data_IF_492067154488
#
_entry.id   IF_492067154488
#
_cell.length_a   1.000
_cell.length_b   1.000
_cell.length_c   1.000
_cell.angle_alpha   90.00
_cell.angle_beta   90.00
_cell.angle_gamma   90.00
#
_symmetry.space_group_name_H-M   'P 1'
#
loop_
_entity.id
_entity.type
_entity.pdbx_description
1 polymer ?
#
# COMPACT_ATOMS: atom_id res chain seq x y z
N UNK A 1 -4.56 -15.82 28.58
CA UNK A 1 -4.12 -16.25 27.04
C UNK A 1 -3.63 -15.19 25.93
N UNK A 2 -2.77 -14.78 25.68
CA UNK A 2 -2.14 -13.74 25.42
C UNK A 2 -2.19 -13.72 23.81
N UNK A 3 -3.14 -13.26 23.02
CA UNK A 3 -3.58 -13.36 21.82
C UNK A 3 -2.31 -12.41 21.19
N UNK A 4 -1.78 -13.13 20.62
CA UNK A 4 -0.66 -12.99 19.86
C UNK A 4 -1.25 -13.23 18.13
N UNK A 5 -2.10 -12.13 18.08
CA UNK A 5 -2.51 -11.48 16.48
C UNK A 5 -1.24 -11.43 15.47
N UNK A 6 -0.76 -12.62 14.75
CA UNK A 6 0.42 -12.79 14.32
C UNK A 6 0.31 -11.28 13.36
N UNK A 7 1.55 -10.53 13.00
CA UNK A 7 1.85 -10.28 11.78
C UNK A 7 1.23 -10.13 10.47
N UNK A 8 -0.61 -9.76 9.67
CA UNK A 8 -1.14 -10.55 8.81
C UNK A 8 -1.69 -9.58 7.89
N UNK A 9 -1.08 -8.31 7.84
CA UNK A 9 -1.61 -7.30 7.27
C UNK A 9 -0.68 -7.25 6.00
N UNK A 10 -1.63 -7.45 4.77
CA UNK A 10 -1.22 -7.14 3.52
C UNK A 10 -2.35 -6.54 2.53
N UNK A 11 -1.53 -5.31 2.72
CA UNK A 11 -2.79 -4.31 1.94
C UNK A 11 -1.81 -3.67 0.76
N UNK A 12 -2.90 -3.37 -0.13
CA UNK A 12 -1.63 -2.67 -1.31
C UNK A 12 -2.45 -1.04 -1.52
N UNK A 13 -1.79 -0.34 -1.52
CA UNK A 13 -2.03 0.98 -1.79
C UNK A 13 -1.20 1.13 -3.42
N UNK A 14 -2.10 2.53 -4.22
CA UNK A 14 -2.23 2.77 -5.46
C UNK A 14 -2.52 4.52 -5.26
N UNK A 15 -1.87 5.01 -6.55
CA UNK A 15 -2.48 6.44 -6.76
C UNK A 15 -1.57 6.84 -8.02
N UNK A 16 -2.42 8.09 -8.88
CA UNK A 16 -2.33 8.41 -9.99
C UNK A 16 -2.64 10.05 -9.53
N UNK A 17 -1.76 10.86 -10.71
CA UNK A 17 -1.93 12.36 -10.24
C UNK A 17 -1.82 12.65 -12.32
N UNK A 18 -2.42 12.88 -12.61
CA UNK A 18 -2.82 14.08 -13.83
C UNK A 18 -2.97 12.89 -15.00
N UNK A 19 -3.63 12.25 -15.19
CA UNK A 19 -4.02 10.91 -16.00
C UNK A 19 -5.52 10.88 -16.58
N UNK A 20 -6.14 11.23 -17.84
CA UNK A 20 -7.42 11.22 -17.89
C UNK A 20 -8.30 9.69 -17.57
N UNK A 21 -7.79 8.86 -17.33
CA UNK A 21 -8.13 7.71 -17.15
C UNK A 21 -7.81 7.21 -16.04
N UNK A 22 -7.30 7.74 -14.69
CA UNK A 22 -6.99 7.94 -13.67
C UNK A 22 -7.39 6.48 -12.82
N UNK A 23 -8.78 6.38 -12.57
CA UNK A 23 -10.07 5.49 -12.19
C UNK A 23 -9.52 4.04 -12.74
N UNK A 24 -9.18 3.68 -14.63
CA UNK A 24 -9.16 2.72 -15.30
C UNK A 24 -7.84 2.57 -14.92
N UNK A 25 -6.48 3.38 -14.72
CA UNK A 25 -5.52 2.60 -14.34
C UNK A 25 -5.45 2.51 -13.14
N UNK A 26 -6.22 3.50 -12.22
CA UNK A 26 -5.94 2.59 -10.32
C UNK A 26 -6.43 1.40 -10.40
N UNK A 27 -7.34 0.83 -11.26
CA UNK A 27 -8.02 -0.61 -11.36
C UNK A 27 -7.03 -1.69 -11.90
N UNK A 28 -6.45 -1.19 -12.97
CA UNK A 28 -5.60 -1.78 -13.16
C UNK A 28 -4.06 -2.33 -12.52
N UNK A 29 -3.80 -1.06 -11.95
CA UNK A 29 -2.44 -0.85 -10.64
C UNK A 29 -3.27 -1.94 -9.73
N UNK A 30 -4.14 -1.72 -9.14
CA UNK A 30 -5.08 -2.32 -7.91
C UNK A 30 -5.07 -4.05 -8.31
N UNK A 31 -5.56 -4.30 -9.48
CA UNK A 31 -5.47 -5.49 -9.83
C UNK A 31 -4.29 -6.55 -10.16
N UNK A 32 -3.06 -5.37 -10.35
CA UNK A 32 -1.60 -5.97 -10.50
C UNK A 32 -1.27 -6.33 -9.01
N UNK A 33 -1.66 -5.60 -7.67
CA UNK A 33 -1.46 -5.71 -6.69
C UNK A 33 -2.50 -6.89 -5.65
N UNK A 34 -3.25 -7.53 -6.50
CA UNK A 34 -4.43 -8.23 -5.57
C UNK A 34 -4.03 -9.33 -4.91
N UNK A 35 -2.91 -9.74 -5.04
CA UNK A 35 -2.02 -10.99 -4.38
C UNK A 35 -1.70 -10.48 -2.54
N UNK A 36 -1.74 -8.86 -2.68
CA UNK A 36 -2.24 -8.04 -1.24
C UNK A 36 -3.00 -7.81 -0.71
N UNK A 37 -4.50 -8.29 -1.53
CA UNK A 37 -5.74 -8.11 -0.80
C UNK A 37 -6.68 -8.38 -1.77
N UNK A 38 -7.47 -9.60 -0.84
CA UNK A 38 -8.50 -10.59 -1.36
C UNK A 38 -10.05 -9.84 -0.65
N UNK A 39 -10.22 -9.12 0.58
CA UNK A 39 -11.40 -9.13 0.83
C UNK A 39 -12.03 -7.96 0.94
N UNK A 40 -11.16 -6.79 -0.04
CA UNK A 40 -12.29 -5.96 -0.30
C UNK A 40 -11.28 -4.84 -1.23
N UNK A 41 -12.04 -3.94 -1.56
CA UNK A 41 -11.22 -3.15 -2.98
C UNK A 41 -11.92 -1.70 -2.56
N UNK A 42 -11.52 -0.66 -3.01
CA UNK A 42 -11.79 0.75 -3.16
C UNK A 42 -11.10 1.48 -4.06
N UNK A 43 -11.98 2.96 -5.06
CA UNK A 43 -11.31 3.80 -5.75
C UNK A 43 -11.80 5.02 -5.10
N UNK A 44 -11.11 5.97 -4.57
CA UNK A 44 -11.34 7.52 -4.71
C UNK A 44 -10.74 8.26 -6.04
N UNK A 45 -11.68 9.11 -6.54
CA UNK A 45 -10.77 9.74 -7.40
C UNK A 45 -11.10 11.64 -6.90
N UNK A 46 -10.54 12.63 -7.82
CA UNK A 46 -10.50 14.00 -8.00
C UNK A 46 -10.40 14.61 -8.85
N UNK A 47 -11.14 15.66 -9.14
CA UNK A 47 -10.88 16.63 -10.35
C UNK A 47 -10.74 17.76 -9.84
N UNK A 48 -10.19 18.36 -9.29
CA UNK A 48 -9.78 19.54 -8.19
C UNK A 48 -10.94 20.15 -7.70
N UNK A 49 -12.11 19.47 -8.10
CA UNK A 49 -13.71 20.39 -7.10
C UNK A 49 -13.82 19.39 -6.13
N UNK A 50 -14.17 18.18 -6.40
CA UNK A 50 -15.23 17.43 -5.95
C UNK A 50 -14.06 16.09 -6.15
N UNK A 51 -14.37 15.37 -4.82
CA UNK A 51 -13.84 13.46 -4.36
C UNK A 51 -15.35 12.97 -4.75
N UNK A 52 -15.41 11.40 -5.27
CA UNK A 52 -15.67 10.67 -5.35
C UNK A 52 -15.24 9.21 -5.09
N UNK A 53 -16.04 8.43 -4.54
CA UNK A 53 -15.21 6.90 -4.07
C UNK A 53 -16.32 5.95 -4.09
N UNK A 54 -15.88 4.83 -4.95
CA UNK A 54 -16.40 3.21 -4.20
C UNK A 54 -15.69 2.46 -3.98
N UNK A 55 -16.78 1.32 -3.51
CA UNK A 55 -15.82 0.46 -2.40
C UNK A 55 -17.04 -0.60 -2.50
N UNK A 56 -16.37 -2.22 -2.46
CA UNK A 56 -16.81 -3.11 -2.44
C UNK A 56 -16.13 -4.17 -1.13
N UNK A 57 -16.88 -5.22 -1.20
CA UNK A 57 -15.99 -6.69 -0.88
C UNK A 57 -15.88 -7.27 -1.90
N UNK A 58 -14.94 -8.81 -1.20
CA UNK A 58 -14.26 -9.54 -2.17
C UNK A 58 -13.03 -8.96 -3.35
N UNK A 59 -12.80 -9.91 -4.42
CA UNK A 59 -11.50 -9.75 -5.29
C UNK A 59 -11.93 -8.38 -6.16
N UNK A 60 -11.63 -7.42 -6.51
CA UNK A 60 -11.33 -6.07 -7.41
C UNK A 60 -12.03 -6.15 -7.88
N UNK A 61 -12.60 -7.39 -9.58
CA UNK A 61 -13.59 -7.54 -9.74
C UNK A 61 -15.08 -7.92 -9.77
N UNK A 62 -15.09 -8.20 -8.11
CA UNK A 62 -16.79 -8.35 -7.47
C UNK A 62 -16.24 -6.81 -6.85
N UNK A 63 -15.79 -6.41 -6.04
CA UNK A 63 -15.94 -5.26 -5.69
C UNK A 63 -16.55 -3.90 -6.74
N UNK A 64 -15.33 -3.76 -7.74
CA UNK A 64 -15.62 -2.72 -8.44
C UNK A 64 -16.05 -3.14 -9.82
N UNK A 65 -17.83 -3.02 -10.03
CA UNK A 65 -17.90 -3.52 -11.39
C UNK A 65 -17.92 -2.29 -12.23
N UNK A 66 -18.86 -2.35 -13.76
CA UNK A 66 -18.30 -1.51 -14.41
C UNK A 66 -19.42 -0.44 -14.02
N UNK A 67 -20.52 -0.64 -13.43
CA UNK A 67 -21.35 0.41 -12.72
C UNK A 67 -20.94 1.59 -11.90
N UNK A 68 -19.88 0.87 -10.87
CA UNK A 68 -19.11 1.20 -10.21
C UNK A 68 -17.93 2.42 -10.51
N UNK A 69 -17.17 1.73 -12.02
CA UNK A 69 -16.36 2.81 -12.58
C UNK A 69 -16.76 3.12 -13.59
N UNK A 70 -18.28 3.62 -14.19
CA UNK A 70 -18.91 4.55 -14.72
C UNK A 70 -19.19 6.09 -13.91
N UNK A 71 -19.35 5.84 -12.98
CA UNK A 71 -19.95 6.89 -11.69
C UNK A 71 -18.16 7.48 -11.29
N UNK A 72 -16.71 6.50 -11.71
CA UNK A 72 -15.98 7.74 -11.13
C UNK A 72 -14.48 7.93 -12.52
N UNK A 73 -15.44 7.94 -13.29
CA UNK A 73 -15.10 8.41 -14.74
C UNK A 73 -14.55 9.38 -15.42
N UNK A 74 -13.30 9.95 -15.97
CA UNK A 74 -13.09 11.40 -16.04
C UNK A 74 -12.85 11.96 -15.20
N UNK A 75 -12.31 11.46 -13.94
CA UNK A 75 -11.10 12.03 -12.98
C UNK A 75 -9.78 11.99 -13.29
N UNK A 76 -8.93 12.88 -13.01
CA UNK A 76 -7.53 12.85 -13.38
C UNK A 76 -6.88 12.59 -12.44
N UNK A 77 -7.55 12.26 -11.55
CA UNK A 77 -6.37 11.69 -10.14
C UNK A 77 -7.59 10.95 -9.54
N UNK A 78 -6.73 9.59 -8.84
CA UNK A 78 -7.83 8.68 -8.24
C UNK A 78 -6.28 8.14 -6.89
N UNK A 79 -6.92 7.48 -5.87
CA UNK A 79 -6.09 6.45 -4.94
C UNK A 79 -7.07 5.30 -5.18
N UNK A 80 -6.32 4.16 -4.66
CA UNK A 80 -6.98 2.55 -4.76
C UNK A 80 -6.19 2.13 -3.98
N UNK A 81 -6.81 0.96 -3.20
CA UNK A 81 -6.81 -0.19 -1.91
C UNK A 81 -7.17 -1.24 -2.61
N UNK A 82 -6.55 -2.24 -2.07
CA UNK A 82 -6.87 -3.99 -2.07
C UNK A 82 -6.50 -4.58 -0.81
N UNK A 83 -7.83 -4.79 0.08
CA UNK A 83 -7.66 -4.95 1.69
C UNK A 83 -7.13 -6.35 1.77
N UNK A 84 -6.26 -6.71 2.76
CA UNK A 84 -6.47 -7.72 3.97
C UNK A 84 -7.34 -7.57 5.16
N UNK A 85 -7.62 -8.56 5.60
CA UNK A 85 -8.62 -8.38 6.79
C UNK A 85 -7.58 -9.91 7.92
N UNK A 86 -7.71 -9.42 9.31
CA UNK A 86 -6.41 -10.44 9.79
C UNK A 86 -7.30 -10.51 10.62
N UNK A 87 -8.43 -10.26 11.00
CA UNK A 87 -9.35 -10.55 11.88
C UNK A 87 -10.72 -10.14 12.27
N UNK A 88 -11.57 -10.24 12.43
CA UNK A 88 -13.10 -9.76 12.92
C UNK A 88 -13.54 -8.64 12.54
N UNK A 89 -13.30 -8.04 11.37
CA UNK A 89 -14.73 -6.68 10.77
C UNK A 89 -14.11 -7.34 9.50
N UNK A 90 -14.99 -7.80 8.71
CA UNK A 90 -15.11 -7.86 7.48
C UNK A 90 -15.95 -6.65 6.67
N UNK A 91 -16.64 -6.41 7.64
CA UNK A 91 -17.45 -4.86 7.41
C UNK A 91 -17.56 -4.11 6.07
N UNK A 92 -17.68 -3.66 5.22
CA UNK A 92 -18.13 -2.70 4.29
C UNK A 92 -16.77 -1.39 4.46
N UNK A 93 -17.84 -0.59 6.10
CA UNK A 93 -17.09 0.17 6.53
C UNK A 93 -15.52 -0.19 6.66
N UNK A 94 -15.14 -0.64 7.13
CA UNK A 94 -13.51 -0.69 6.80
C UNK A 94 -12.78 -1.07 5.48
N UNK A 95 -13.61 -0.84 4.26
CA UNK A 95 -12.82 -1.01 3.18
C UNK A 95 -12.72 0.33 2.95
N UNK A 96 -11.33 0.68 2.39
CA UNK A 96 -10.66 1.82 1.95
C UNK A 96 -10.18 1.62 0.27
N UNK A 97 -9.70 3.13 0.14
CA UNK A 97 -9.94 4.11 0.41
C UNK A 97 -11.14 4.94 1.58
N UNK A 98 -10.93 5.37 2.84
CA UNK A 98 -11.72 5.98 3.36
C UNK A 98 -11.81 7.44 2.79
N UNK A 99 -12.78 7.98 2.17
CA UNK A 99 -13.32 9.30 1.89
C UNK A 99 -14.29 10.17 3.14
N UNK A 100 -13.48 11.35 3.16
CA UNK A 100 -14.07 12.37 4.02
C UNK A 100 -14.41 13.76 3.40
N UNK A 101 -15.98 14.15 3.70
CA UNK A 101 -16.26 15.68 3.41
C UNK A 101 -16.30 16.56 4.01
N UNK A 102 -15.69 17.41 4.69
CA UNK A 102 -15.77 18.55 5.29
C UNK A 102 -16.17 19.71 4.43
N UNK A 103 -16.37 20.63 5.73
CA UNK A 103 -17.07 21.86 4.79
C UNK A 103 -16.22 22.57 4.18
N UNK A 104 -14.53 22.81 4.16
CA UNK A 104 -13.61 23.34 3.81
C UNK A 104 -12.93 22.64 2.91
N UNK A 105 -12.49 21.20 2.93
CA UNK A 105 -12.16 20.26 2.41
C UNK A 105 -12.88 19.12 2.14
N UNK A 106 -12.44 17.99 1.35
CA UNK A 106 -12.17 16.54 0.97
C UNK A 106 -11.16 15.74 0.89
N UNK A 107 -11.15 14.80 1.55
CA UNK A 107 -9.66 14.05 1.17
C UNK A 107 -10.03 12.66 1.44
N UNK A 108 -9.80 11.55 0.51
CA UNK A 108 -9.46 9.95 0.43
C UNK A 108 -8.25 9.82 0.88
N UNK A 109 -8.14 8.68 1.68
CA UNK A 109 -7.10 8.03 2.48
C UNK A 109 -7.14 6.42 2.91
N UNK A 110 -5.74 6.00 2.13
CA UNK A 110 -5.58 4.55 2.65
C UNK A 110 -4.21 3.95 2.92
N UNK A 111 -4.15 2.71 3.31
CA UNK A 111 -3.02 2.71 4.35
C UNK A 111 -2.83 1.44 4.17
N UNK A 112 -1.52 0.73 4.01
CA UNK A 112 -0.92 -0.43 4.20
C UNK A 112 0.17 -0.13 5.24
N UNK A 113 -0.36 -1.27 6.28
CA UNK A 113 0.40 -1.67 7.66
C UNK A 113 -0.47 -1.53 8.82
N UNK A 114 -0.04 -1.32 9.65
CA UNK A 114 -0.87 -1.50 11.32
C UNK A 114 -0.11 -0.33 12.29
N UNK A 115 -1.13 0.54 13.07
CA UNK A 115 -0.74 1.34 13.91
C UNK A 115 -0.46 1.15 15.31
N UNK A 116 0.57 0.75 15.84
CA UNK A 116 0.40 0.29 17.43
C UNK A 116 -0.32 0.87 18.23
N UNK A 117 -0.44 2.54 18.02
CA UNK A 117 -0.80 2.92 19.11
C UNK A 117 -2.26 3.72 18.78
N UNK A 118 -2.87 3.17 17.82
CA UNK A 118 -4.37 3.55 17.60
C UNK A 118 -5.27 3.50 18.34
N UNK A 119 -5.43 2.18 19.29
CA UNK A 119 -6.07 2.48 20.20
C UNK A 119 -5.99 3.30 21.17
N UNK A 120 -4.85 3.87 21.70
CA UNK A 120 -4.72 5.06 22.89
C UNK A 120 -4.95 5.82 21.94
N UNK A 121 -4.73 6.59 20.45
CA UNK A 121 -4.97 7.93 19.77
C UNK A 121 -6.52 7.95 19.65
N UNK A 122 -7.25 6.68 19.37
CA UNK A 122 -8.58 6.73 19.32
C UNK A 122 -9.59 7.23 20.72
N UNK A 123 -8.68 6.12 21.60
CA UNK A 123 -9.75 7.01 23.24
C UNK A 123 -9.88 8.57 23.07
N UNK A 124 -8.08 9.39 23.35
CA UNK A 124 -7.69 10.27 23.72
C UNK A 124 -8.96 11.51 22.56
N UNK A 125 -9.08 11.25 21.04
CA UNK A 125 -9.70 11.48 20.17
C UNK A 125 -11.49 11.66 20.40
N UNK A 126 -11.84 10.43 20.75
CA UNK A 126 -13.32 10.60 21.41
C UNK A 126 -13.71 11.18 22.46
N UNK A 127 -12.78 10.88 23.62
CA UNK A 127 -12.73 12.03 24.41
C UNK A 127 -12.71 13.31 24.28
N UNK A 128 -12.23 13.57 23.28
CA UNK A 128 -12.19 15.26 22.66
C UNK A 128 -13.41 15.07 21.42
N UNK A 129 -14.56 14.33 21.70
CA UNK A 129 -15.57 14.60 20.57
C UNK A 129 -15.38 14.03 19.24
N UNK A 130 -14.28 13.52 18.95
CA UNK A 130 -14.20 12.77 17.91
C UNK A 130 -15.12 11.77 17.28
N UNK A 131 -15.96 11.47 15.83
CA UNK A 131 -16.71 9.97 15.75
C UNK A 131 -16.05 9.29 15.42
N UNK A 132 -16.01 7.99 15.20
CA UNK A 132 -14.95 7.23 14.26
C UNK A 132 -15.99 6.25 13.49
N UNK A 133 -16.24 5.74 12.36
CA UNK A 133 -17.37 4.56 11.56
C UNK A 133 -16.68 3.69 11.44
N UNK A 134 -15.76 3.19 11.77
CA UNK A 134 -15.12 2.03 11.78
C UNK A 134 -14.10 1.64 12.51
N UNK A 135 -13.81 0.28 12.51
CA UNK A 135 -12.83 -0.10 13.56
C UNK A 135 -11.05 0.06 13.34
N UNK A 136 -11.32 0.52 11.70
CA UNK A 136 -9.53 0.61 11.51
C UNK A 136 -8.49 1.61 11.85
N UNK A 137 -7.63 1.15 12.37
CA UNK A 137 -6.53 2.16 12.98
C UNK A 137 -6.39 3.31 11.90
N UNK A 138 -6.25 3.03 10.55
CA UNK A 138 -6.18 4.23 9.67
C UNK A 138 -7.51 5.24 10.04
N UNK A 139 -8.21 5.61 10.20
CA UNK A 139 -9.32 6.25 10.92
C UNK A 139 -8.73 7.67 11.26
N UNK A 140 -7.91 7.18 12.42
CA UNK A 140 -7.40 8.32 13.64
C UNK A 140 -6.56 9.30 12.60
N UNK A 141 -6.24 9.04 11.70
CA UNK A 141 -5.51 9.99 11.07
C UNK A 141 -6.31 11.17 10.39
N UNK A 142 -7.45 11.46 10.43
CA UNK A 142 -8.28 12.63 9.72
C UNK A 142 -8.59 13.18 10.92
N UNK A 143 -9.01 13.08 12.28
CA UNK A 143 -8.95 13.37 13.47
C UNK A 143 -7.65 14.08 13.70
N UNK A 144 -6.97 13.60 13.70
CA UNK A 144 -4.90 14.06 13.80
C UNK A 144 -4.74 15.04 13.21
N UNK A 145 -5.14 15.03 11.77
CA UNK A 145 -4.96 16.19 11.01
C UNK A 145 -5.87 17.89 11.19
N UNK A 146 -6.97 17.42 11.56
CA UNK A 146 -8.06 18.33 11.75
C UNK A 146 -7.72 19.39 12.88
N UNK A 147 -7.24 18.72 13.94
CA UNK A 147 -6.74 19.37 15.11
C UNK A 147 -6.32 19.81 15.28
N UNK A 148 -4.82 19.75 14.28
CA UNK A 148 -3.64 20.37 13.82
C UNK A 148 -4.14 22.10 13.71
N UNK A 149 -2.95 22.53 14.46
CA UNK A 149 -3.18 24.07 13.98
C UNK A 149 -2.05 24.79 13.46
N UNK A 150 -1.81 23.80 12.76
CA UNK A 150 -0.74 23.84 11.17
C UNK A 150 -1.65 24.93 10.37
N UNK A 151 -0.80 25.90 8.99
CA UNK A 151 -1.74 26.55 8.44
C UNK A 151 -2.11 25.91 7.08
N UNK A 152 -1.50 25.05 6.68
CA UNK A 152 -1.82 24.03 5.80
C UNK A 152 -2.19 22.64 5.86
N UNK A 153 -2.56 21.55 4.79
CA UNK A 153 -2.70 20.50 4.71
C UNK A 153 -1.46 19.28 5.01
N UNK A 154 -0.72 20.40 4.88
CA UNK A 154 0.87 19.26 4.44
C UNK A 154 1.01 18.98 5.96
N UNK A 155 1.55 20.48 6.47
CA UNK A 155 2.01 20.83 7.33
C UNK A 155 1.19 19.69 8.57
N UNK A 156 -0.26 20.13 8.39
CA UNK A 156 -1.04 19.05 9.47
C UNK A 156 -0.96 17.71 9.52
N UNK A 157 -0.35 16.99 8.33
CA UNK A 157 -0.10 15.76 7.68
C UNK A 157 0.92 15.37 8.34
N UNK A 158 2.24 16.25 8.45
CA UNK A 158 3.27 16.33 8.79
C UNK A 158 3.73 15.67 10.44
N UNK A 159 2.93 16.67 11.02
CA UNK A 159 2.62 16.52 12.48
C UNK A 159 1.87 15.43 12.77
N UNK A 160 0.83 15.26 12.22
CA UNK A 160 -0.28 13.70 12.45
C UNK A 160 0.75 12.40 11.85
N UNK A 161 1.87 12.59 11.21
CA UNK A 161 2.91 11.51 10.86
C UNK A 161 4.00 11.04 12.23
N UNK A 162 3.95 11.94 12.67
CA UNK A 162 5.12 12.28 14.05
C UNK A 162 4.55 11.48 15.34
N UNK A 163 3.00 11.94 15.31
CA UNK A 163 1.88 11.10 16.32
C UNK A 163 1.89 10.05 16.29
N UNK A 164 1.78 8.95 15.09
CA UNK A 164 1.39 7.40 14.95
C UNK A 164 2.84 7.06 15.09
N UNK A 165 2.87 5.76 15.17
CA UNK A 165 3.73 4.47 15.97
C UNK A 165 3.42 3.34 15.04
N UNK A 166 4.16 2.90 14.19
CA UNK A 166 4.08 1.59 13.69
C UNK A 166 4.67 1.26 12.45
N UNK A 167 4.26 0.81 11.75
CA UNK A 167 4.63 0.21 10.12
C UNK A 167 3.21 0.95 9.34
N UNK A 168 3.54 1.67 8.44
CA UNK A 168 2.63 2.53 7.71
C UNK A 168 2.99 2.87 6.20
N UNK A 169 2.56 2.67 5.27
CA UNK A 169 2.37 3.23 4.06
C UNK A 169 1.01 4.11 3.69
N UNK A 170 1.20 5.35 3.37
CA UNK A 170 -0.10 5.95 3.21
C UNK A 170 -0.37 6.13 1.64
N UNK A 171 -1.51 6.48 1.01
CA UNK A 171 -1.76 7.09 -0.29
C UNK A 171 -2.91 8.14 0.24
N UNK A 172 -3.15 9.46 0.02
CA UNK A 172 -3.96 9.98 0.53
C UNK A 172 -4.08 11.03 -0.67
N UNK A 173 -5.70 11.25 -0.85
CA UNK A 173 -6.00 12.25 -2.06
C UNK A 173 -6.44 13.57 -1.20
N UNK A 174 -6.40 14.67 -2.01
CA UNK A 174 -7.37 15.63 -1.61
C UNK A 174 -7.63 16.29 -3.12
N UNK A 175 -8.13 17.48 -2.87
CA UNK A 175 -8.30 18.27 -4.73
C UNK A 175 -7.58 18.72 -5.23
N UNK A 176 -6.15 18.96 -4.61
CA UNK A 176 -4.74 19.78 -5.34
C UNK A 176 -3.30 18.96 -5.31
N UNK A 177 -3.62 18.05 -3.91
CA UNK A 177 -2.49 16.74 -4.34
C UNK A 177 -2.72 15.54 -4.10
N UNK A 178 -1.63 14.61 -4.43
CA UNK A 178 -1.62 13.53 -3.95
C UNK A 178 -0.42 13.37 -3.13
N UNK A 179 -0.56 12.48 -2.05
CA UNK A 179 0.55 12.29 -0.90
C UNK A 179 0.67 10.81 -0.54
N UNK A 180 2.03 10.66 -0.61
CA UNK A 180 2.54 9.53 -0.06
C UNK A 180 3.25 9.54 1.14
N UNK A 181 3.29 8.52 2.01
CA UNK A 181 4.49 8.33 3.42
C UNK A 181 4.43 7.48 3.83
N UNK A 182 5.59 7.24 3.96
CA UNK A 182 6.40 6.05 5.16
C UNK A 182 6.48 6.18 6.10
N UNK A 183 6.63 5.07 7.34
CA UNK A 183 6.76 5.41 8.47
C UNK A 183 8.44 5.73 8.88
N UNK A 184 8.52 5.52 10.29
CA UNK A 184 10.40 5.67 10.22
C UNK A 184 11.45 4.97 9.85
N UNK A 185 10.33 3.17 9.84
CA UNK A 185 11.19 2.10 9.46
C UNK A 185 11.66 1.77 8.20
N UNK A 186 10.67 2.08 7.33
CA UNK A 186 10.08 1.91 6.05
C UNK A 186 10.05 0.30 5.94
N UNK A 187 8.96 -0.42 7.22
CA UNK A 187 8.50 -1.24 7.27
C UNK A 187 7.45 -1.72 5.91
N UNK A 188 7.01 -1.07 5.13
CA UNK A 188 5.85 -1.37 4.56
C UNK A 188 6.43 -0.62 3.18
N UNK A 189 6.87 -0.64 1.78
CA UNK A 189 7.29 -0.45 0.52
C UNK A 189 6.07 0.76 0.05
N UNK A 190 6.56 2.04 -0.67
CA UNK A 190 5.90 2.69 -1.18
C UNK A 190 7.21 3.38 -2.43
N UNK A 191 6.56 3.11 -3.94
CA UNK A 191 7.79 3.14 -5.39
C UNK A 191 6.83 4.57 -5.78
N UNK A 192 7.16 5.29 -6.39
CA UNK A 192 7.09 6.25 -7.32
C UNK A 192 7.04 5.82 -8.61
N UNK A 193 6.26 6.26 -9.69
CA UNK A 193 6.51 5.81 -11.45
C UNK A 193 6.09 7.10 -11.65
N UNK A 194 6.56 6.73 -13.20
CA UNK A 194 6.21 8.14 -13.90
C UNK A 194 5.80 7.89 -15.45
N UNK A 195 4.53 8.12 -16.19
CA UNK A 195 4.29 7.70 -17.24
C UNK A 195 4.88 8.62 -18.48
N UNK A 196 4.64 8.19 -19.29
CA UNK A 196 5.55 8.89 -20.85
C UNK A 196 4.39 10.51 -20.82
N UNK A 197 3.22 10.31 -20.63
CA UNK A 197 2.13 11.50 -20.42
C UNK A 197 2.66 12.64 -19.40
N UNK A 198 3.32 12.06 -18.67
CA UNK A 198 3.78 13.07 -16.97
C UNK A 198 3.45 12.77 -16.25
N UNK A 199 1.89 11.82 -15.87
CA UNK A 199 1.36 11.49 -14.69
C UNK A 199 2.33 11.01 -13.67
N UNK A 200 2.24 10.66 -12.53
CA UNK A 200 2.96 10.27 -11.27
C UNK A 200 2.31 9.16 -10.90
N UNK A 201 2.71 8.15 -10.44
CA UNK A 201 1.85 6.87 -10.08
C UNK A 201 2.39 6.51 -8.52
N UNK A 202 2.00 6.15 -7.26
CA UNK A 202 1.96 5.85 -6.45
C UNK A 202 1.86 4.33 -6.40
N UNK A 203 2.73 3.25 -5.74
CA UNK A 203 2.15 2.15 -5.75
C UNK A 203 3.12 1.21 -4.71
N UNK A 204 2.51 0.73 -3.94
CA UNK A 204 3.08 -0.69 -2.66
C UNK A 204 4.21 -1.00 -3.31
N UNK A 205 4.38 -1.94 -4.70
CA UNK A 205 5.22 -2.02 -5.18
C UNK A 205 5.50 -2.07 -6.84
N UNK A 206 6.35 -2.01 -7.17
CA UNK A 206 7.45 -1.90 -8.96
C UNK A 206 6.30 -2.68 -10.13
N UNK A 207 5.48 -3.84 -9.74
CA UNK A 207 5.28 -4.37 -10.72
C UNK A 207 3.19 -3.87 -10.84
N UNK A 208 3.36 -2.90 -9.92
CA UNK A 208 1.87 -2.25 -10.59
C UNK A 208 2.57 -1.11 -11.44
N UNK A 209 3.71 -0.39 -11.30
CA UNK A 209 4.30 0.48 -12.16
C UNK A 209 4.52 -0.49 -13.64
N UNK A 210 5.30 -1.24 -13.79
CA UNK A 210 5.48 -2.13 -15.03
C UNK A 210 4.50 -2.38 -15.66
N UNK A 211 3.60 -2.69 -15.27
CA UNK A 211 2.21 -3.29 -15.97
C UNK A 211 1.33 -2.11 -16.54
N UNK A 212 1.72 -0.80 -15.93
CA UNK A 212 1.04 0.20 -16.85
C UNK A 212 2.05 1.07 -17.48
N UNK A 213 2.86 0.15 -17.98
CA UNK A 213 4.12 1.01 -18.79
C UNK A 213 4.68 2.10 -18.44
N UNK A 214 4.94 2.14 -17.31
CA UNK A 214 5.42 3.75 -16.39
C UNK A 214 6.72 3.12 -16.15
N UNK A 215 7.94 4.39 -16.07
CA UNK A 215 8.92 4.67 -15.76
C UNK A 215 9.20 4.67 -14.12
N UNK A 216 9.76 3.59 -13.83
CA UNK A 216 10.34 3.27 -12.31
C UNK A 216 11.36 4.89 -11.77
N UNK A 217 10.78 5.57 -10.49
CA UNK A 217 11.49 7.00 -10.32
C UNK A 217 12.25 6.73 -8.84
N UNK A 218 11.77 6.20 -8.38
CA UNK A 218 12.63 6.05 -6.95
C UNK A 218 11.63 5.72 -5.71
N UNK A 219 12.01 4.88 -4.94
CA UNK A 219 11.52 4.37 -3.62
C UNK A 219 11.41 5.57 -2.70
N UNK A 220 10.82 5.38 -1.73
CA UNK A 220 10.29 6.46 -0.63
C UNK A 220 10.90 5.73 0.19
N UNK A 221 12.00 6.29 0.88
CA UNK A 221 12.67 6.23 2.07
C UNK A 221 12.14 6.19 3.27
N UNK A 222 12.42 5.94 4.57
CA UNK A 222 12.14 5.55 6.01
C UNK A 222 11.85 7.32 6.49
N UNK A 223 10.98 7.36 6.87
CA UNK A 223 10.50 8.83 7.75
C UNK A 223 10.60 10.02 6.10
N UNK A 224 10.02 9.48 4.94
CA UNK A 224 9.67 10.57 4.17
C UNK A 224 8.31 10.27 3.73
N UNK A 225 8.07 11.34 3.04
CA UNK A 225 6.99 11.69 2.34
C UNK A 225 7.03 12.37 1.24
N UNK A 226 5.79 12.08 0.11
CA UNK A 226 6.29 12.83 -1.40
C UNK A 226 5.00 13.52 -1.19
N UNK A 227 4.56 14.80 -2.16
CA UNK A 227 3.81 15.59 -2.93
C UNK A 227 3.78 15.60 -3.56
N UNK A 228 2.55 15.45 -4.58
CA UNK A 228 2.56 15.14 -6.09
C UNK A 228 1.50 16.42 -6.59
N UNK A 229 1.97 17.23 -6.98
CA UNK A 229 0.92 18.21 -8.20
C UNK A 229 1.11 18.62 -9.09
N UNK A 230 0.38 19.34 -9.95
CA UNK A 230 0.40 19.56 -11.25
C UNK A 230 1.36 20.23 -11.58
N UNK A 231 2.42 20.74 -10.44
CA UNK A 231 3.88 21.81 -10.76
C UNK A 231 4.78 20.42 -10.54
N UNK A 232 4.30 19.13 -10.04
CA UNK A 232 5.67 17.94 -10.53
C UNK A 232 5.28 17.31 -8.98
N UNK A 233 6.50 16.51 -8.32
CA UNK A 233 7.15 15.76 -7.07
C UNK A 233 8.09 16.33 -6.82
N UNK A 234 7.47 16.28 -5.37
CA UNK A 234 8.60 16.95 -4.17
C UNK A 234 8.43 15.38 -3.47
N UNK A 235 10.19 15.56 -2.75
CA UNK A 235 10.21 14.48 -1.61
C UNK A 235 10.64 15.03 -0.69
N UNK A 236 9.81 15.06 0.94
CA UNK A 236 10.26 15.72 1.86
C UNK A 236 10.31 14.53 3.16
N UNK A 237 11.14 15.13 4.34
CA UNK A 237 11.09 14.72 5.39
C UNK A 237 10.36 15.29 6.22
N UNK A 238 9.67 14.23 7.16
CA UNK A 238 8.89 14.44 8.13
C UNK A 238 9.52 14.19 9.45
N UNK A 239 10.20 13.24 9.50
CA UNK A 239 11.06 13.10 10.44
C UNK A 239 12.87 11.85 10.13
N UNK A 240 13.68 12.97 11.12
CA UNK A 240 14.94 12.34 11.04
C UNK A 240 15.34 11.32 11.73
N UNK A 241 14.57 10.40 12.58
CA UNK A 241 14.75 9.64 13.49
C UNK A 241 14.47 8.30 13.01
N UNK A 242 15.22 7.82 12.08
CA UNK A 242 14.71 6.93 11.21
C UNK A 242 15.79 5.38 11.28
N UNK A 243 15.26 4.50 11.11
CA UNK A 243 16.14 2.95 11.04
C UNK A 243 15.77 2.42 10.14
N UNK A 244 16.32 2.28 8.87
CA UNK A 244 15.28 1.58 8.09
C UNK A 244 15.52 0.01 8.21
N UNK A 245 14.05 -0.69 8.40
CA UNK A 245 13.96 -2.17 8.33
C UNK A 245 12.51 -2.51 7.85
N UNK A 246 13.26 -3.08 6.49
CA UNK A 246 11.78 -3.36 5.79
C UNK A 246 12.12 -4.60 6.57
N UNK A 247 10.13 -4.75 6.60
CA UNK A 247 9.65 -6.61 6.58
C UNK A 247 10.52 -7.72 6.10
N UNK A 248 11.09 -8.30 6.12
CA UNK A 248 11.60 -9.78 5.33
C UNK A 248 10.55 -10.04 5.24
N UNK A 249 9.05 -10.34 5.43
CA UNK A 249 8.13 -10.34 4.90
C UNK A 249 7.53 -10.70 3.46
N UNK A 250 8.20 -8.95 3.10
CA UNK A 250 7.99 -8.42 2.35
C UNK A 250 8.87 -9.25 0.57
N UNK A 251 9.78 -10.01 1.10
CA UNK A 251 11.02 -10.23 0.03
C UNK A 251 10.53 -12.34 0.38
N UNK A 252 10.08 -12.49 1.88
CA UNK A 252 9.70 -14.18 1.88
C UNK A 252 7.97 -14.41 0.87
N UNK A 253 6.96 -13.28 1.25
CA UNK A 253 5.63 -13.71 0.89
C UNK A 253 4.85 -12.67 0.35
N UNK A 254 4.70 -11.54 1.23
CA UNK A 254 3.97 -10.57 0.27
C UNK A 254 4.24 -10.10 -1.06
N UNK A 255 5.48 -10.08 -1.68
CA UNK A 255 5.72 -9.02 -2.82
C UNK A 255 5.76 -10.20 -4.09
N UNK A 256 5.55 -9.47 -5.27
CA UNK A 256 5.19 -10.60 -6.30
C UNK A 256 7.11 -10.54 -6.82
N UNK A 257 7.07 -11.83 -7.13
CA UNK A 257 8.96 -12.27 -7.33
C UNK A 257 8.79 -11.22 -8.20
N UNK A 258 8.44 -10.42 -9.54
CA UNK A 258 8.72 -9.30 -10.32
C UNK A 258 9.28 -8.00 -10.24
N UNK A 259 8.43 -8.38 -8.92
CA UNK A 259 9.04 -6.59 -7.81
C UNK A 259 10.33 -6.58 -7.76
N UNK A 260 10.83 -5.68 -7.69
CA UNK A 260 12.10 -4.44 -6.67
C UNK A 260 11.67 -3.84 -5.47
N UNK A 261 12.42 -4.10 -4.68
CA UNK A 261 12.05 -3.53 -2.89
C UNK A 261 13.65 -3.33 -2.49
N UNK A 262 13.50 -1.59 -2.40
CA UNK A 262 15.01 -1.39 -2.19
C UNK A 262 16.17 -1.81 -3.07
N UNK A 263 16.06 -1.83 -4.20
CA UNK A 263 16.85 -2.34 -5.27
C UNK A 263 17.37 -3.79 -5.44
N UNK A 264 15.97 -4.21 -4.72
CA UNK A 264 16.27 -5.75 -4.56
C UNK A 264 15.30 -6.71 -5.52
N UNK A 265 15.92 -7.32 -6.50
CA UNK A 265 14.24 -8.28 -6.57
C UNK A 265 13.87 -9.11 -5.93
N UNK A 266 12.89 -9.80 -6.06
CA UNK A 266 12.33 -10.54 -4.96
C UNK A 266 12.51 -11.87 -5.15
N UNK A 267 12.26 -11.97 -6.64
CA UNK A 267 12.82 -13.45 -6.96
C UNK A 267 14.33 -13.80 -6.98
N UNK A 268 14.89 -12.48 -7.38
CA UNK A 268 16.22 -13.23 -7.02
C UNK A 268 16.76 -13.31 -5.70
N UNK A 269 16.22 -12.40 -4.85
CA UNK A 269 16.02 -12.87 -3.25
C UNK A 269 15.79 -14.24 -2.48
N UNK A 270 14.68 -14.42 -3.14
CA UNK A 270 13.68 -16.09 -3.21
C UNK A 270 14.79 -16.88 -3.17
N UNK A 271 15.19 -16.60 -4.95
CA UNK A 271 16.09 -17.73 -5.23
C UNK A 271 17.43 -18.10 -4.23
N UNK A 272 17.84 -16.94 -3.82
CA UNK A 272 19.00 -16.98 -2.68
C UNK A 272 19.13 -17.81 -1.67
N UNK A 273 18.12 -17.36 -1.26
CA UNK A 273 17.55 -17.81 -0.48
C UNK A 273 17.14 -19.59 -0.27
N UNK A 274 16.63 -19.92 -1.41
CA UNK A 274 16.40 -21.28 -1.57
C UNK A 274 17.40 -22.28 -1.66
N UNK A 275 19.00 -21.59 -2.27
CA UNK A 275 20.27 -22.21 -2.01
C UNK A 275 20.97 -22.09 -0.95
N UNK A 276 20.49 -20.95 -0.09
CA UNK A 276 21.05 -21.05 1.14
C UNK A 276 20.05 -22.11 2.34
N UNK A 277 18.82 -22.37 2.01
CA UNK A 277 18.47 -23.06 2.88
C UNK A 277 19.01 -24.62 2.10
N UNK A 278 19.13 -25.07 1.12
CA UNK A 278 19.85 -26.10 0.31
C UNK A 278 21.08 -26.71 1.05
N UNK A 279 22.27 -25.42 0.79
CA UNK A 279 23.40 -25.77 1.44
C UNK A 279 23.74 -26.14 3.34
N UNK A 280 22.22 -25.82 3.81
CA UNK A 280 22.04 -25.98 5.58
C UNK A 280 21.38 -27.18 5.77
N UNK A 281 20.42 -27.12 5.02
CA UNK A 281 19.65 -28.79 4.94
C UNK A 281 19.39 -29.23 3.78
N UNK A 282 20.66 -29.71 2.65
CA UNK A 282 20.29 -30.92 1.99
C UNK A 282 19.53 -32.04 2.21
N UNK A 283 18.15 -32.29 1.45
CA UNK A 283 17.48 -33.40 1.61
C UNK A 283 17.92 -34.62 0.52
N UNK A 284 18.06 -35.64 0.69
CA UNK A 284 17.92 -36.89 -0.33
C UNK A 284 16.70 -36.65 -1.04
N UNK A 285 16.53 -36.46 -1.93
CA UNK A 285 14.85 -36.69 -3.24
C UNK A 285 15.59 -37.13 -4.92
N UNK A 286 14.62 -37.63 -4.99
CA UNK A 286 14.54 -37.59 -6.44
C UNK A 286 14.39 -35.99 -7.55
N UNK A 287 13.57 -35.12 -6.78
CA UNK A 287 13.14 -33.91 -7.19
C UNK A 287 12.74 -32.99 -6.73
N UNK A 288 12.92 -31.70 -7.10
CA UNK A 288 11.94 -30.36 -5.57
C UNK A 288 10.75 -29.93 -6.31
N UNK A 289 10.06 -29.65 -6.23
CA UNK A 289 8.49 -28.87 -6.46
C UNK A 289 8.32 -27.83 -5.06
N UNK A 290 7.67 -26.38 -5.82
CA UNK A 290 7.44 -25.61 -5.50
C UNK A 290 5.71 -25.66 -5.29
N UNK A 291 5.18 -25.30 -4.17
CA UNK A 291 4.12 -24.88 -3.52
C UNK A 291 3.75 -23.95 -3.67
N UNK A 292 2.92 -23.63 -5.08
CA UNK A 292 2.52 -22.63 -5.56
C UNK A 292 1.90 -21.27 -4.56
N UNK A 293 2.05 -19.65 -4.66
CA UNK A 293 2.82 -19.33 -5.62
C UNK A 293 4.40 -18.79 -4.95
N UNK A 294 4.38 -18.49 -3.42
CA UNK A 294 5.30 -17.94 -3.13
C UNK A 294 6.76 -18.77 -3.26
N UNK A 295 6.61 -20.31 -2.86
CA UNK A 295 7.55 -20.90 -2.72
C UNK A 295 8.55 -21.17 -3.87
N UNK A 296 8.30 -20.76 -5.20
CA UNK A 296 8.50 -21.36 -6.66
C UNK A 296 9.81 -21.03 -7.00
N UNK A 297 10.17 -19.57 -6.24
CA UNK A 297 11.48 -19.26 -6.76
C UNK A 297 12.38 -19.64 -5.79
N UNK A 298 12.20 -19.93 -4.39
CA UNK A 298 12.95 -20.43 -3.45
C UNK A 298 13.45 -22.35 -4.32
N UNK A 299 12.17 -22.89 -4.14
CA UNK A 299 12.51 -24.20 -4.70
C UNK A 299 13.16 -24.19 -5.89
N UNK A 300 13.32 -23.56 -6.93
CA UNK A 300 14.01 -23.30 -7.97
C UNK A 300 15.87 -23.10 -7.38
N UNK A 301 15.90 -22.00 -6.75
CA UNK A 301 16.95 -22.24 -6.41
C UNK A 301 17.95 -23.01 -5.37
N UNK A 302 16.66 -24.00 -4.45
CA UNK A 302 17.11 -25.24 -3.92
C UNK A 302 17.51 -26.63 -4.69
N UNK A 303 16.86 -26.61 -5.66
CA UNK A 303 17.28 -27.40 -6.98
C UNK A 303 18.38 -27.23 -7.61
N UNK A 304 18.57 -26.04 -8.23
CA UNK A 304 20.14 -25.71 -8.28
C UNK A 304 21.24 -25.86 -7.68
N UNK A 305 20.93 -25.92 -6.53
CA UNK A 305 21.84 -25.64 -5.49
C UNK A 305 22.34 -27.44 -5.26
N UNK A 306 21.28 -27.89 -5.10
CA UNK A 306 21.63 -29.61 -5.10
C UNK A 306 21.77 -30.71 -6.31
N UNK A 307 21.63 -30.00 -7.01
CA UNK A 307 21.63 -31.15 -8.89
C UNK A 307 20.36 -31.58 -9.02
N UNK A 308 19.32 -31.18 -8.05
CA UNK A 308 17.94 -32.52 -8.02
C UNK A 308 17.19 -31.52 -9.49
N UNK A 309 16.24 -32.05 -10.25
CA UNK A 309 15.85 -31.92 -11.44
C UNK A 309 14.29 -30.62 -10.17
N UNK A 310 13.97 -29.75 -10.82
CA UNK A 310 13.13 -28.56 -10.29
C UNK A 310 11.69 -29.26 -11.31
N UNK A 311 10.45 -29.33 -10.93
CA UNK A 311 9.31 -29.62 -11.99
C UNK A 311 8.11 -29.25 -11.25
N UNK A 312 7.09 -29.14 -11.91
CA UNK A 312 5.93 -28.28 -11.60
C UNK A 312 4.91 -29.19 -11.06
N UNK A 313 4.44 -29.15 -9.88
CA UNK A 313 3.58 -30.32 -9.02
C UNK A 313 2.16 -29.84 -9.12
#
# INVERSE_FOLDING_TARGET
MSNYSGLNEECGVFGIWNHPEAAQLTYMGLHSLQHRGQEGAGIVVSNHETLKGERGLGLLTEAIKDEHMSNIKGYPHAIGHVRYATSGNKGIENIQPFLYHFYDMSVGICHNGNLINAKSLRQNLEEQGAIFHSSSDTEVIMPLIRRSKAPTFEEALKESLRLIKGGFTFAILTKDALYGAVDPNAIRPLVVGKMENGAYILASETCAIDVLGAEFIQDIHAGEYVVITDEGIEVKTYTRQTTTAISAMEYIYFARPDSTIAGKNVHAVRKASGKRLAQENPAKADMVIGVPNSSLSAASGYAEEIGLPYEMG
#
